data_IF_602893911937
#
_entry.id   IF_602893911937
#
_cell.length_a   1.000
_cell.length_b   1.000
_cell.length_c   1.000
_cell.angle_alpha   90.00
_cell.angle_beta   90.00
_cell.angle_gamma   90.00
#
_symmetry.space_group_name_H-M   'P 1'
#
loop_
_entity.id
_entity.type
_entity.pdbx_description
1 polymer ?
#
# COMPACT_ATOMS: atom_id res chain seq x y z
N UNK A 1 -15.25 -13.43 -6.78
CA UNK A 1 -14.81 -14.24 -5.51
C UNK A 1 -13.73 -13.59 -4.64
N UNK A 2 -13.78 -14.07 -3.85
CA UNK A 2 -12.78 -13.11 -2.83
C UNK A 2 -11.44 -14.10 -3.01
N UNK A 3 -10.25 -13.15 -3.34
CA UNK A 3 -9.01 -13.61 -3.13
C UNK A 3 -8.84 -14.64 -2.31
N UNK A 4 -8.13 -15.41 -2.64
CA UNK A 4 -7.57 -16.34 -1.22
C UNK A 4 -7.21 -15.72 -0.66
N UNK A 5 -6.46 -14.72 -0.37
CA UNK A 5 -5.66 -13.91 0.35
C UNK A 5 -6.68 -12.82 1.30
N UNK A 6 -7.96 -12.63 0.72
CA UNK A 6 -9.09 -11.94 1.51
C UNK A 6 -9.93 -12.43 2.31
N UNK A 7 -9.85 -13.93 1.95
CA UNK A 7 -10.11 -15.17 2.65
C UNK A 7 -9.17 -14.84 4.37
N UNK A 8 -8.34 -15.27 4.11
CA UNK A 8 -7.12 -15.27 4.90
C UNK A 8 -6.85 -14.19 6.11
N UNK A 9 -6.98 -13.04 5.11
CA UNK A 9 -7.51 -11.69 6.25
C UNK A 9 -8.52 -11.49 6.91
N UNK A 10 -10.05 -12.07 6.21
CA UNK A 10 -10.72 -12.04 7.05
C UNK A 10 -11.33 -12.99 8.19
N UNK A 11 -10.27 -14.03 8.31
CA UNK A 11 -10.01 -14.85 8.87
C UNK A 11 -9.04 -14.15 10.13
N UNK A 12 -8.02 -13.13 9.82
CA UNK A 12 -7.59 -12.80 11.35
C UNK A 12 -8.10 -12.39 12.24
N UNK A 13 -8.47 -13.23 13.78
CA UNK A 13 -8.76 -13.08 15.01
C UNK A 13 -7.90 -12.81 16.07
N UNK A 14 -6.67 -12.80 15.61
CA UNK A 14 -5.75 -12.53 17.10
C UNK A 14 -5.01 -10.76 17.12
N UNK A 15 -4.81 -10.01 18.13
CA UNK A 15 -4.70 -8.77 18.43
C UNK A 15 -3.39 -8.37 18.89
N UNK A 16 -2.76 -7.89 18.17
CA UNK A 16 -1.64 -7.38 19.00
C UNK A 16 -1.98 -6.48 20.19
N UNK A 17 -0.29 -5.63 21.31
CA UNK A 17 -0.87 -4.88 22.37
C UNK A 17 -1.29 -3.94 21.46
N UNK A 18 -0.96 -3.30 20.26
CA UNK A 18 -1.54 -1.58 20.21
C UNK A 18 -3.28 -2.54 19.58
N UNK A 19 -3.73 -3.03 19.83
CA UNK A 19 -4.98 -3.64 18.75
C UNK A 19 -5.12 -3.69 17.25
N UNK A 20 -3.75 -3.68 16.99
CA UNK A 20 -4.17 -4.30 15.39
C UNK A 20 -3.75 -5.71 14.94
N UNK A 21 -3.42 -6.15 14.05
CA UNK A 21 -3.70 -7.56 13.78
C UNK A 21 -2.35 -8.13 13.82
N UNK A 22 -2.57 -9.85 14.84
CA UNK A 22 -1.30 -9.72 15.00
C UNK A 22 -0.06 -10.64 14.01
N UNK A 23 1.51 -9.66 14.23
CA UNK A 23 2.24 -10.00 13.62
C UNK A 23 2.37 -11.23 12.89
N UNK A 24 2.88 -12.41 13.77
CA UNK A 24 2.74 -13.25 14.08
C UNK A 24 1.77 -14.33 13.33
N UNK A 25 0.05 -14.21 13.38
CA UNK A 25 -0.69 -14.44 12.49
C UNK A 25 -0.77 -14.30 11.23
N UNK A 26 -0.84 -12.76 11.02
CA UNK A 26 0.02 -12.23 9.50
C UNK A 26 0.31 -13.19 8.94
N UNK A 27 1.79 -12.77 9.14
CA UNK A 27 2.91 -14.05 8.92
C UNK A 27 2.52 -15.53 8.37
N UNK A 28 1.54 -15.97 9.28
CA UNK A 28 1.91 -17.38 9.22
C UNK A 28 0.96 -17.66 7.84
N UNK A 29 -0.09 -16.32 7.41
CA UNK A 29 -1.25 -16.61 6.57
C UNK A 29 -1.08 -16.44 5.75
N UNK A 30 -0.05 -15.41 5.56
CA UNK A 30 0.31 -14.09 4.29
C UNK A 30 1.89 -14.45 3.79
N UNK A 31 2.95 -14.90 4.62
CA UNK A 31 3.87 -15.04 4.18
C UNK A 31 4.62 -16.36 3.00
N UNK A 32 3.70 -16.99 2.22
CA UNK A 32 3.19 -17.99 1.76
C UNK A 32 3.59 -17.67 0.20
N UNK A 33 4.40 -18.62 -0.95
CA UNK A 33 4.74 -18.49 -1.78
C UNK A 33 3.40 -17.85 -2.57
N UNK A 34 2.12 -18.65 -3.10
CA UNK A 34 1.21 -18.17 -4.04
C UNK A 34 1.01 -16.80 -3.54
N UNK A 35 0.87 -15.88 -2.11
CA UNK A 35 0.84 -14.86 -1.77
C UNK A 35 1.63 -14.00 -2.48
N UNK A 36 3.14 -14.42 -2.46
CA UNK A 36 3.82 -13.46 -2.54
C UNK A 36 3.99 -13.16 -4.49
N UNK A 37 3.63 -14.40 -4.92
CA UNK A 37 3.30 -14.49 -6.36
C UNK A 37 2.22 -13.96 -6.92
N UNK A 38 1.15 -13.62 -6.33
CA UNK A 38 0.31 -12.44 -6.07
C UNK A 38 0.86 -10.96 -5.56
N UNK A 39 1.74 -11.05 -5.02
CA UNK A 39 1.78 -9.58 -4.72
C UNK A 39 3.29 -9.06 -6.29
N UNK A 40 3.48 -9.74 -6.83
CA UNK A 40 4.50 -9.83 -7.93
C UNK A 40 3.56 -9.36 -8.96
N UNK A 41 2.63 -10.40 -9.30
CA UNK A 41 1.81 -10.34 -10.17
C UNK A 41 1.32 -8.52 -10.41
N UNK A 42 0.57 -8.19 -9.23
CA UNK A 42 0.01 -6.91 -8.90
C UNK A 42 1.14 -6.17 -9.56
N UNK A 43 2.44 -5.85 -9.11
CA UNK A 43 3.67 -4.66 -9.26
C UNK A 43 3.37 -4.93 -11.15
N UNK A 44 3.70 -6.18 -11.80
CA UNK A 44 4.02 -6.49 -13.01
C UNK A 44 3.13 -5.99 -14.17
N UNK A 45 1.21 -6.08 -13.56
CA UNK A 45 0.35 -5.54 -14.17
C UNK A 45 0.37 -4.13 -14.14
N UNK A 46 0.42 -3.52 -12.76
CA UNK A 46 -0.26 -1.78 -12.50
C UNK A 46 0.94 -1.36 -12.39
N UNK A 47 2.53 -1.66 -12.02
CA UNK A 47 4.22 -0.76 -11.82
C UNK A 47 4.94 -1.64 -12.67
N UNK A 48 4.72 -1.83 -13.95
CA UNK A 48 5.76 -2.63 -14.52
C UNK A 48 6.94 -1.36 -14.58
N UNK A 49 8.52 -1.69 -14.80
CA UNK A 49 9.18 -0.85 -14.65
C UNK A 49 9.50 0.55 -13.71
N UNK A 50 8.57 0.53 -12.92
CA UNK A 50 8.43 1.85 -11.85
C UNK A 50 8.99 1.54 -10.65
N UNK A 51 9.35 2.54 -10.44
CA UNK A 51 10.29 2.84 -8.85
C UNK A 51 9.11 3.15 -7.87
N UNK A 52 9.45 1.84 -6.62
CA UNK A 52 8.77 1.64 -5.56
C UNK A 52 8.64 0.92 -4.16
N UNK A 53 7.71 0.71 -3.57
CA UNK A 53 7.88 0.82 -2.03
C UNK A 53 6.89 -0.25 -1.43
N UNK A 54 7.34 -1.78 -1.15
CA UNK A 54 6.04 -2.46 -0.88
C UNK A 54 6.33 -2.60 0.97
N UNK A 55 5.02 -2.60 1.64
CA UNK A 55 5.48 -2.73 2.87
C UNK A 55 4.76 -3.84 3.18
N UNK A 56 5.78 -4.44 4.34
CA UNK A 56 5.37 -6.17 4.17
C UNK A 56 5.40 -6.09 6.27
N UNK A 57 4.56 -7.11 6.23
CA UNK A 57 4.18 -7.56 7.44
C UNK A 57 5.68 -7.98 8.61
N UNK A 58 6.60 -8.41 8.51
CA UNK A 58 7.75 -9.00 9.14
C UNK A 58 8.86 -9.20 8.49
N UNK A 59 9.97 -9.24 8.82
CA UNK A 59 11.40 -9.16 8.67
C UNK A 59 11.70 -10.56 7.43
N UNK A 60 10.61 -11.85 7.54
CA UNK A 60 10.74 -12.77 7.09
C UNK A 60 10.15 -12.67 5.97
N UNK A 61 9.08 -12.07 5.84
CA UNK A 61 8.06 -11.60 4.99
C UNK A 61 8.82 -10.60 3.86
N UNK A 62 9.54 -9.44 4.11
CA UNK A 62 9.93 -8.74 3.30
C UNK A 62 11.10 -9.27 2.62
N UNK A 63 11.65 -10.17 3.60
CA UNK A 63 13.29 -11.23 2.57
C UNK A 63 12.46 -12.54 1.56
N UNK A 64 11.07 -12.43 1.91
CA UNK A 64 10.94 -13.53 1.18
C UNK A 64 10.13 -12.77 -0.35
N UNK A 65 9.77 -11.53 -0.40
CA UNK A 65 9.06 -10.71 -0.77
C UNK A 65 10.47 -10.14 -2.20
N UNK A 66 11.87 -9.72 -1.44
CA UNK A 66 13.35 -9.21 -1.89
C UNK A 66 13.35 -10.43 -2.54
N UNK A 67 13.45 -11.83 -2.52
CA UNK A 67 13.94 -12.81 -2.67
C UNK A 67 13.09 -13.35 -4.06
N UNK A 68 11.80 -13.02 -4.33
CA UNK A 68 11.20 -13.40 -5.05
C UNK A 68 11.35 -12.42 -6.51
N UNK A 69 11.18 -11.53 -6.27
CA UNK A 69 11.21 -10.35 -6.47
C UNK A 69 12.73 -9.92 -7.62
N UNK A 70 13.74 -10.83 -6.80
CA UNK A 70 14.78 -11.02 -7.76
C UNK A 70 14.90 -11.58 -8.41
N UNK A 71 14.47 -13.07 -8.14
CA UNK A 71 13.95 -14.10 -9.01
C UNK A 71 13.89 -13.97 -10.44
N UNK A 72 12.91 -12.91 -10.40
CA UNK A 72 11.51 -12.57 -11.51
C UNK A 72 12.32 -10.87 -11.98
N UNK A 73 13.75 -10.69 -11.81
CA UNK A 73 14.45 -9.63 -12.59
C UNK A 73 14.09 -8.43 -11.89
N UNK A 74 13.20 -8.20 -10.81
CA UNK A 74 12.67 -7.05 -10.22
C UNK A 74 13.92 -6.38 -8.81
N UNK A 75 14.82 -5.51 -9.46
CA UNK A 75 16.24 -5.52 -8.49
C UNK A 75 15.10 -4.74 -7.13
N UNK A 76 15.43 -5.89 -6.16
CA UNK A 76 14.64 -5.52 -4.47
C UNK A 76 15.47 -5.73 -3.67
N UNK A 77 15.52 -4.46 -2.80
CA UNK A 77 16.12 -5.13 -1.39
C UNK A 77 14.95 -4.77 -0.33
N UNK A 78 14.85 -5.68 0.65
CA UNK A 78 14.45 -5.53 2.14
C UNK A 78 15.22 -4.73 2.87
N UNK A 79 14.36 -3.96 3.83
CA UNK A 79 15.01 -2.74 5.14
C UNK A 79 14.58 -3.03 5.81
N UNK A 80 15.24 -3.32 7.00
CA UNK A 80 14.39 -3.81 8.13
C UNK A 80 14.83 -2.80 9.50
N UNK A 81 14.45 -3.04 10.77
CA UNK A 81 14.83 -2.39 12.24
C UNK A 81 16.36 -3.20 12.48
N UNK A 82 16.72 -4.17 12.05
CA UNK A 82 18.28 -4.98 12.06
C UNK A 82 19.05 -4.21 11.30
N UNK A 83 18.77 -3.92 9.87
CA UNK A 83 19.31 -3.20 9.03
C UNK A 83 20.19 -2.37 9.99
N UNK A 84 21.26 -2.44 9.47
CA UNK A 84 22.76 -1.21 10.21
C UNK A 84 22.39 0.41 9.54
N UNK A 85 22.82 1.48 10.53
CA UNK A 85 22.42 2.73 10.38
C UNK A 85 22.99 2.98 8.96
N UNK A 86 24.77 3.03 8.86
CA UNK A 86 25.20 3.11 7.83
C UNK A 86 24.79 2.35 6.54
N UNK A 87 24.26 0.76 6.12
CA UNK A 87 23.69 0.43 5.38
C UNK A 87 22.71 0.57 4.76
N UNK A 88 21.99 1.04 5.51
CA UNK A 88 20.57 1.47 5.59
C UNK A 88 20.46 2.68 4.92
N UNK A 89 21.29 4.22 5.16
CA UNK A 89 21.69 4.90 4.42
C UNK A 89 22.01 4.91 2.97
N UNK A 90 23.20 3.72 2.62
CA UNK A 90 23.75 3.06 1.35
C UNK A 90 22.57 2.70 0.51
N UNK A 91 21.86 2.04 1.21
CA UNK A 91 20.62 1.46 0.22
C UNK A 91 19.63 2.57 -0.16
N UNK A 92 19.31 3.16 0.92
CA UNK A 92 18.21 4.63 0.73
C UNK A 92 19.00 5.22 -0.65
N UNK A 93 20.33 5.50 -0.53
CA UNK A 93 21.29 6.33 -1.43
C UNK A 93 20.81 5.46 -2.60
N UNK A 94 21.07 4.24 -2.93
CA UNK A 94 21.05 3.34 -4.28
C UNK A 94 19.82 3.17 -5.32
N UNK A 95 18.47 3.67 -4.03
CA UNK A 95 16.96 3.38 -4.22
C UNK A 95 16.78 5.23 -4.84
N UNK A 96 17.44 5.93 -4.30
CA UNK A 96 17.46 7.22 -4.64
C UNK A 96 17.70 7.34 -5.85
N UNK A 97 19.38 6.64 -6.73
CA UNK A 97 20.10 6.44 -7.79
C UNK A 97 19.44 5.96 -8.71
N UNK A 98 18.23 4.84 -8.02
CA UNK A 98 17.56 4.19 -8.86
C UNK A 98 18.58 3.14 -9.59
N UNK A 99 19.00 2.62 -8.79
CA UNK A 99 19.93 1.45 -8.53
C UNK A 99 19.18 0.12 -8.08
N UNK A 100 18.71 0.45 -7.26
CA UNK A 100 17.63 -0.26 -6.65
C UNK A 100 16.31 -0.14 -7.16
N UNK A 101 15.51 -0.41 -7.79
CA UNK A 101 14.41 -0.84 -8.34
C UNK A 101 12.83 -0.41 -6.76
N UNK A 102 12.61 -1.40 -6.27
CA UNK A 102 11.92 -2.06 -5.41
C UNK A 102 12.70 -1.77 -4.19
N UNK A 103 11.70 -0.61 -3.25
CA UNK A 103 12.43 -1.53 -1.75
C UNK A 103 11.21 -1.94 -0.55
N UNK A 104 11.20 -2.55 -0.15
CA UNK A 104 10.45 -3.38 0.78
C UNK A 104 10.85 -3.20 1.99
N UNK A 105 9.97 -2.69 3.17
CA UNK A 105 10.00 -2.14 4.74
C UNK A 105 9.16 -3.08 5.57
N UNK A 106 9.36 -2.88 6.60
CA UNK A 106 9.20 -3.38 7.69
C UNK A 106 8.81 -2.17 8.91
N UNK A 107 8.02 -1.38 8.79
CA UNK A 107 7.69 -0.83 10.33
C UNK A 107 8.97 0.20 10.06
N UNK A 108 9.47 0.68 8.96
CA UNK A 108 10.95 1.91 9.58
C UNK A 108 10.09 3.43 9.01
N UNK A 109 9.73 3.61 10.05
CA UNK A 109 9.33 5.08 9.76
C UNK A 109 10.07 5.96 9.95
N UNK A 110 11.14 5.86 10.16
CA UNK A 110 12.77 6.53 10.28
C UNK A 110 12.65 8.05 9.51
N UNK A 111 13.31 8.78 10.36
CA UNK A 111 13.59 10.35 10.17
C UNK A 111 14.93 10.18 9.20
N UNK A 112 14.34 10.38 7.92
CA UNK A 112 15.19 10.64 6.92
C UNK A 112 15.06 9.62 5.26
N UNK A 113 13.88 8.58 5.64
CA UNK A 113 13.46 8.24 4.26
C UNK A 113 13.10 8.72 3.73
N UNK A 114 12.80 10.27 2.95
CA UNK A 114 12.70 10.87 1.46
C UNK A 114 13.04 10.29 0.53
N UNK A 115 11.83 10.17 -0.35
CA UNK A 115 11.72 9.50 -1.81
C UNK A 115 10.95 9.93 -2.21
N UNK A 116 10.40 10.91 -2.93
CA UNK A 116 9.21 11.40 -3.52
C UNK A 116 9.32 11.45 -4.97
N UNK A 117 9.94 10.69 -5.35
CA UNK A 117 10.13 10.21 -6.74
C UNK A 117 9.69 8.86 -7.18
N UNK A 118 8.87 8.09 -5.77
CA UNK A 118 8.53 6.76 -5.69
C UNK A 118 7.33 6.72 -6.56
N UNK A 119 6.92 6.11 -7.60
CA UNK A 119 5.96 5.76 -8.58
C UNK A 119 4.81 4.90 -8.19
N UNK A 120 5.24 3.98 -7.02
CA UNK A 120 4.66 3.23 -6.92
C UNK A 120 4.49 2.77 -5.37
N UNK A 121 3.53 2.35 -4.54
CA UNK A 121 3.06 1.87 -3.16
C UNK A 121 2.95 0.78 -3.44
N UNK A 122 3.01 -0.55 -2.94
CA UNK A 122 2.66 -1.33 -2.61
C UNK A 122 2.52 -1.95 -1.15
N UNK A 123 0.61 -2.29 -0.95
CA UNK A 123 0.54 -2.69 0.50
C UNK A 123 0.26 -3.97 0.50
N UNK A 124 1.21 -5.13 1.45
CA UNK A 124 1.34 -6.32 1.46
C UNK A 124 1.06 -6.60 3.10
N UNK A 125 0.81 -5.20 3.82
CA UNK A 125 0.38 -5.52 5.16
C UNK A 125 -0.77 -5.50 5.37
N UNK A 126 -1.83 -6.05 6.18
CA UNK A 126 -3.00 -5.98 6.68
C UNK A 126 -3.08 -5.01 7.71
N UNK A 127 -3.68 -3.70 8.11
CA UNK A 127 -3.66 -2.80 8.94
C UNK A 127 -5.29 -2.34 9.75
N UNK A 128 -5.16 -2.39 11.05
CA UNK A 128 -6.80 -1.99 11.52
C UNK A 128 -6.90 -0.34 12.36
N UNK A 129 -4.85 -0.18 11.44
CA UNK A 129 -4.67 1.50 11.71
C UNK A 129 -4.96 2.55 10.72
N UNK A 130 -5.96 3.32 10.67
CA UNK A 130 -5.84 4.13 9.67
C UNK A 130 -4.37 5.11 9.80
N UNK A 131 -4.07 5.61 11.09
CA UNK A 131 -2.57 6.27 10.77
C UNK A 131 -1.90 5.77 10.50
N UNK A 132 -1.62 4.14 10.20
CA UNK A 132 -0.32 3.69 9.58
C UNK A 132 -0.74 3.20 7.75
N UNK A 133 -2.14 3.07 7.32
CA UNK A 133 -2.17 3.11 6.18
C UNK A 133 -1.81 4.68 5.50
N UNK A 134 -2.40 5.71 6.09
CA UNK A 134 -2.19 7.31 5.46
C UNK A 134 -0.81 7.22 5.63
N UNK A 135 -0.05 6.97 6.31
CA UNK A 135 1.80 6.96 6.57
C UNK A 135 2.23 6.56 5.52
N UNK A 136 1.62 5.11 5.20
CA UNK A 136 2.26 4.34 3.98
C UNK A 136 1.78 5.12 2.70
N UNK A 137 0.75 5.42 2.68
CA UNK A 137 0.44 5.97 0.93
C UNK A 137 0.92 7.50 0.99
N UNK A 138 0.88 8.07 2.44
CA UNK A 138 1.17 9.47 1.92
C UNK A 138 3.17 9.63 1.60
N UNK A 139 3.78 8.88 1.17
CA UNK A 139 4.74 8.46 1.34
C UNK A 139 5.27 8.91 -0.45
N UNK A 140 3.95 8.18 -0.77
CA UNK A 140 3.98 7.80 -2.38
C UNK A 140 3.39 9.40 -2.99
N UNK A 141 2.44 10.21 -1.74
CA UNK A 141 1.90 11.32 -2.51
C UNK A 141 2.38 13.12 -2.25
N UNK A 142 3.83 12.29 -2.20
CA UNK A 142 4.85 13.39 -2.26
C UNK A 142 5.19 14.16 -3.59
N UNK A 143 5.33 15.43 -3.48
CA UNK A 143 5.61 15.81 -4.59
C UNK A 143 7.08 16.10 -5.09
N UNK A 144 7.36 15.49 -6.67
CA UNK A 144 8.66 16.18 -6.65
C UNK A 144 8.51 16.59 -8.60
N UNK A 145 9.20 17.15 -8.79
CA UNK A 145 9.59 17.86 -10.30
C UNK A 145 9.81 16.17 -10.99
N UNK A 146 8.63 16.32 -12.21
CA UNK A 146 8.58 15.19 -13.07
C UNK A 146 7.89 14.33 -12.73
N UNK A 147 7.06 14.05 -11.25
CA UNK A 147 6.36 13.30 -11.09
C UNK A 147 5.30 13.50 -11.58
N UNK A 148 4.36 13.22 -12.20
CA UNK A 148 2.93 13.45 -12.39
C UNK A 148 1.89 12.59 -11.49
N UNK A 149 2.20 11.21 -10.84
CA UNK A 149 1.37 9.77 -10.39
C UNK A 149 2.15 9.32 -9.51
N UNK A 150 1.47 8.68 -8.29
CA UNK A 150 1.76 7.23 -7.92
C UNK A 150 0.81 6.43 -7.88
N UNK A 151 1.30 4.86 -8.26
CA UNK A 151 0.27 3.94 -8.15
C UNK A 151 0.22 3.45 -6.85
N UNK A 152 -1.02 3.04 -6.17
CA UNK A 152 -1.11 3.10 -4.66
C UNK A 152 -1.61 1.35 -5.53
N UNK A 153 -0.95 0.04 -5.10
CA UNK A 153 -1.36 -1.62 -5.30
C UNK A 153 -1.63 -1.40 -3.75
N UNK A 154 -3.30 -1.96 -3.39
CA UNK A 154 -3.72 -2.40 -1.78
C UNK A 154 -4.06 -3.80 -2.49
N UNK A 155 -3.05 -4.76 -2.02
CA UNK A 155 -3.05 -6.16 -2.10
C UNK A 155 -4.14 -6.62 -0.62
N UNK A 156 -4.24 -5.76 -0.02
CA UNK A 156 -4.93 -6.56 1.47
C UNK A 156 -5.99 -5.81 1.59
N UNK A 157 -6.57 -4.93 0.85
CA UNK A 157 -8.06 -3.99 0.97
C UNK A 157 -8.34 -3.11 1.76
N UNK A 158 -7.29 -2.31 1.93
CA UNK A 158 -7.47 -1.07 3.22
C UNK A 158 -7.71 0.09 2.71
N UNK A 159 -8.17 -0.12 1.53
CA UNK A 159 -9.31 0.99 0.82
C UNK A 159 -10.17 0.97 1.14
N UNK A 160 -10.98 -0.50 1.31
CA UNK A 160 -12.31 -1.02 1.44
C UNK A 160 -12.54 -0.43 3.02
N UNK A 161 -12.00 -0.07 3.82
CA UNK A 161 -11.78 -0.24 5.06
C UNK A 161 -11.61 1.02 5.47
N UNK A 162 -10.81 1.78 4.91
CA UNK A 162 -9.97 3.01 5.35
C UNK A 162 -10.18 4.46 4.52
N UNK A 163 -11.30 3.63 3.25
CA UNK A 163 -11.40 4.67 1.82
C UNK A 163 -10.12 5.01 1.55
N UNK A 164 -10.64 5.92 0.03
CA UNK A 164 -9.49 6.71 -0.75
C UNK A 164 -8.56 7.51 0.55
N UNK A 165 -6.73 7.32 0.49
CA UNK A 165 -6.32 8.34 1.41
C UNK A 165 -6.21 9.73 1.14
N UNK A 166 -6.71 10.46 -0.04
CA UNK A 166 -8.01 11.87 -0.38
C UNK A 166 -8.92 11.84 0.29
N UNK A 167 -9.76 11.21 0.91
CA UNK A 167 -11.06 11.23 1.28
C UNK A 167 -11.34 12.06 2.33
N UNK A 168 -12.90 12.75 2.38
CA UNK A 168 -12.75 13.66 3.76
C UNK A 168 -12.83 12.73 4.62
N UNK A 169 -12.37 13.61 5.93
CA UNK A 169 -12.04 12.30 6.99
C UNK A 169 -12.84 13.76 7.68
N UNK A 170 -13.70 13.52 8.75
CA UNK A 170 -14.10 14.20 10.13
C UNK A 170 -13.30 13.48 11.36
N UNK A 171 -11.83 14.39 11.40
CA UNK A 171 -10.98 14.16 11.98
C UNK A 171 -11.42 14.52 13.60
N UNK A 172 -12.26 15.63 13.98
CA UNK A 172 -12.85 15.35 14.93
C UNK A 172 -13.90 14.60 15.60
N UNK A 173 -14.26 14.10 15.00
CA UNK A 173 -15.37 12.62 15.48
C UNK A 173 -14.81 11.28 15.40
N UNK A 174 -13.57 11.78 14.95
CA UNK A 174 -12.32 10.53 14.92
C UNK A 174 -11.72 10.64 16.44
N UNK A 175 -11.22 11.95 16.58
CA UNK A 175 -10.75 12.31 17.91
C UNK A 175 -11.57 11.91 19.68
N UNK A 176 -12.84 12.42 19.00
CA UNK A 176 -13.87 11.88 20.13
C UNK A 176 -14.76 10.33 20.28
N UNK A 177 -13.55 9.93 19.86
CA UNK A 177 -14.30 8.20 19.31
C UNK A 177 -15.61 8.19 18.95
N UNK A 178 -16.63 9.21 17.80
CA UNK A 178 -17.38 9.34 17.82
C UNK A 178 -17.99 8.27 16.39
N UNK A 179 -16.48 7.96 15.60
CA UNK A 179 -16.25 7.55 14.83
C UNK A 179 -15.69 5.75 15.25
N UNK A 180 -15.89 5.12 15.60
CA UNK A 180 -15.09 3.64 15.89
C UNK A 180 -15.03 3.21 14.54
N UNK A 181 -13.76 2.53 14.30
CA UNK A 181 -13.75 2.05 12.94
C UNK A 181 -14.53 0.82 12.94
N UNK A 182 -15.14 0.74 11.71
CA UNK A 182 -15.67 -0.56 11.13
C UNK A 182 -14.50 -1.51 11.02
N UNK A 183 -14.84 -2.87 11.41
CA UNK A 183 -14.15 -3.95 11.38
C UNK A 183 -14.18 -4.16 9.24
N UNK A 184 -12.98 -5.25 8.72
CA UNK A 184 -12.97 -5.57 7.39
C UNK A 184 -14.35 -5.79 7.38
N UNK A 185 -15.02 -5.18 5.92
CA UNK A 185 -16.15 -5.74 5.05
C UNK A 185 -15.94 -6.94 4.31
N UNK A 186 -17.47 -7.71 5.19
CA UNK A 186 -16.98 -9.78 4.92
C UNK A 186 -17.54 -9.47 3.51
N UNK A 187 -17.00 -8.18 2.25
CA UNK A 187 -17.40 -8.68 1.29
C UNK A 187 -16.36 -8.84 -0.10
N UNK A 188 -16.49 -9.45 -1.12
CA UNK A 188 -15.47 -9.32 -2.27
C UNK A 188 -14.41 -8.49 -2.45
N UNK A 189 -13.36 -9.02 -2.43
CA UNK A 189 -11.83 -8.28 -2.66
C UNK A 189 -10.75 -8.63 -3.48
N UNK A 190 -11.16 -8.42 -4.49
CA UNK A 190 -9.69 -8.10 -6.03
C UNK A 190 -8.53 -7.24 -5.39
N UNK A 191 -8.08 -7.35 -5.59
CA UNK A 191 -6.54 -6.47 -5.42
C UNK A 191 -6.97 -5.22 -6.29
N UNK A 192 -6.85 -4.38 -5.31
CA UNK A 192 -7.62 -2.79 -6.44
C UNK A 192 -6.22 -2.33 -6.28
N UNK A 193 -5.90 -1.13 -7.58
CA UNK A 193 -5.19 -0.91 -7.85
C UNK A 193 -5.53 0.60 -7.92
N UNK A 194 -5.27 1.84 -7.83
CA UNK A 194 -5.49 2.84 -7.50
C UNK A 194 -4.31 4.34 -7.91
N UNK A 195 -4.52 5.22 -8.77
CA UNK A 195 -3.14 6.00 -8.89
C UNK A 195 -3.63 7.39 -8.24
N UNK A 196 -2.75 7.74 -7.38
CA UNK A 196 -3.19 9.09 -6.71
C UNK A 196 -2.16 10.23 -7.37
N UNK A 197 -2.59 10.88 -8.01
CA UNK A 197 -2.34 12.12 -8.80
C UNK A 197 -1.95 13.30 -8.13
N UNK A 198 -0.79 13.92 -7.65
CA UNK A 198 -0.35 15.05 -7.30
C UNK A 198 -0.29 16.51 -8.18
N UNK A 199 -0.97 16.65 -8.40
CA UNK A 199 -1.43 18.13 -9.20
C UNK A 199 -1.32 19.17 -7.78
N UNK A 200 -0.43 20.14 -8.02
CA UNK A 200 -0.95 21.76 -7.05
C UNK A 200 -2.30 22.00 -7.42
N UNK A 201 -2.65 22.54 -6.34
CA UNK A 201 -3.76 23.75 -5.64
C UNK A 201 -4.91 22.86 -6.69
N UNK A 202 -5.98 22.41 -6.39
CA UNK A 202 -7.81 22.42 -6.67
C UNK A 202 -8.02 21.39 -7.37
N UNK A 203 -7.60 20.12 -7.67
CA UNK A 203 -8.02 19.12 -7.90
C UNK A 203 -7.30 18.01 -7.77
N UNK A 204 -7.68 17.24 -7.02
CA UNK A 204 -7.32 15.89 -6.50
C UNK A 204 -7.97 14.55 -7.22
N UNK A 205 -7.15 14.09 -8.50
CA UNK A 205 -7.13 13.23 -9.57
C UNK A 205 -7.08 11.92 -8.92
N UNK A 206 -8.13 10.87 -8.81
CA UNK A 206 -7.75 9.77 -8.07
C UNK A 206 -8.23 8.71 -9.01
N UNK A 207 -7.81 7.62 -9.75
CA UNK A 207 -7.95 6.52 -10.32
C UNK A 207 -8.59 5.19 -9.69
N UNK A 208 -9.55 4.57 -9.99
CA UNK A 208 -9.77 3.68 -9.31
C UNK A 208 -9.85 2.25 -10.35
N UNK A 209 -9.94 1.32 -10.06
CA UNK A 209 -9.98 0.26 -11.18
C UNK A 209 -10.85 -1.51 -10.62
N UNK A 210 -11.52 -1.72 -10.80
CA UNK A 210 -12.29 -3.20 -11.43
C UNK A 210 -11.62 -4.17 -12.16
N UNK A 211 -9.91 -4.19 -12.17
CA UNK A 211 -9.71 -4.12 -12.89
C UNK A 211 -8.87 -3.62 -14.39
N UNK A 212 -9.50 -2.78 -14.15
CA UNK A 212 -9.52 -1.90 -15.68
C UNK A 212 -9.61 -0.71 -14.63
N UNK A 213 -8.27 0.03 -15.43
CA UNK A 213 -7.97 1.68 -14.77
C UNK A 213 -9.12 2.55 -15.42
N UNK A 214 -9.64 2.86 -14.59
CA UNK A 214 -10.91 4.36 -15.21
C UNK A 214 -10.25 5.43 -14.45
N UNK A 215 -10.14 6.78 -15.15
CA UNK A 215 -9.42 7.74 -14.89
C UNK A 215 -10.44 8.68 -14.17
N UNK A 216 -10.36 8.76 -13.15
CA UNK A 216 -11.37 9.91 -12.58
C UNK A 216 -10.61 11.11 -12.56
N UNK A 217 -11.13 12.06 -13.09
CA UNK A 217 -10.80 13.61 -13.59
C UNK A 217 -10.93 14.54 -12.92
N UNK A 218 -11.97 14.63 -12.17
CA UNK A 218 -12.73 15.56 -10.94
C UNK A 218 -13.25 14.64 -9.74
N UNK A 219 -13.23 15.65 -8.72
CA UNK A 219 -14.83 15.44 -7.57
C UNK A 219 -15.89 15.18 -8.44
N UNK A 220 -16.27 15.62 -9.09
CA UNK A 220 -17.55 16.02 -9.58
C UNK A 220 -17.71 14.40 -10.33
N UNK A 221 -16.72 14.01 -11.57
CA UNK A 221 -16.72 12.76 -11.74
C UNK A 221 -16.75 11.59 -10.86
N UNK A 222 -16.04 11.56 -9.63
CA UNK A 222 -16.16 10.51 -8.62
C UNK A 222 -17.39 10.43 -8.11
N UNK A 223 -18.32 11.89 -7.41
CA UNK A 223 -19.74 11.57 -7.35
C UNK A 223 -20.83 10.98 -8.37
N UNK A 224 -20.56 11.65 -9.60
CA UNK A 224 -21.41 10.73 -10.24
C UNK A 224 -21.20 9.40 -10.07
N UNK A 225 -20.30 8.53 -10.29
CA UNK A 225 -19.28 7.43 -10.43
C UNK A 225 -20.37 6.65 -8.95
N UNK A 226 -19.85 7.19 -7.94
CA UNK A 226 -20.76 6.70 -6.70
C UNK A 226 -22.03 6.94 -6.84
N UNK A 227 -22.67 7.83 -6.79
CA UNK A 227 -23.91 8.13 -7.45
C UNK A 227 -24.57 6.87 -8.88
N UNK A 228 -23.89 6.56 -9.53
CA UNK A 228 -24.31 5.70 -10.57
C UNK A 228 -24.72 4.42 -10.16
N UNK A 229 -24.07 3.89 -8.75
CA UNK A 229 -24.90 2.56 -8.89
C UNK A 229 -23.99 1.55 -9.24
N UNK A 230 -23.06 1.59 -10.03
CA UNK A 230 -22.13 0.83 -10.50
C UNK A 230 -21.47 0.04 -9.33
N UNK A 231 -21.51 -0.95 -9.13
CA UNK A 231 -20.86 -1.52 -8.13
C UNK A 231 -19.36 -1.71 -8.49
N UNK A 232 -18.49 -1.37 -7.49
CA UNK A 232 -17.09 -1.72 -7.27
C UNK A 232 -16.98 -2.69 -7.14
#
# INVERSE_FOLDING_TARGET
PDSEDQRLINGLERRGADGDFQVKEMDTVLNRRPSIERLYGSVRQYADGKKGIVYAISISHARNIAGYYNQYGLNTVAIDSKTPANERKRLVENFRQGKIQVLVNVDIFSEGFDCPDVEFIQLARPTLSLPKYLQQVGRGLRKTEGKESCMIIDNVGLYRLFGLPTAHRDWLAMFEGRLSGKGYPSTNTRPVAYMAVSQGTDKDKTAETDGQLETIVSHGQLLDYLQSGKSL
#
